data_IF_279164841521
#
_entry.id   IF_279164841521
#
_cell.length_a   1.000
_cell.length_b   1.000
_cell.length_c   1.000
_cell.angle_alpha   90.00
_cell.angle_beta   90.00
_cell.angle_gamma   90.00
#
_symmetry.space_group_name_H-M   'P 1'
#
loop_
_entity.id
_entity.type
_entity.pdbx_description
1 polymer ?
#
# COMPACT_ATOMS: atom_id res chain seq x y z
N UNK A 1 17.42 -5.03 29.61
CA UNK A 1 16.75 -4.30 29.52
C UNK A 1 16.69 -3.22 28.71
N UNK A 2 15.57 -1.96 28.56
CA UNK A 2 16.17 -0.98 27.86
C UNK A 2 16.60 -0.28 27.66
N UNK A 3 17.21 0.01 29.20
CA UNK A 3 18.45 0.63 29.97
C UNK A 3 19.76 -0.07 29.31
N UNK A 4 20.14 -1.26 28.88
CA UNK A 4 21.19 -2.17 28.86
C UNK A 4 21.64 -2.57 29.78
N UNK A 5 20.85 -2.80 31.27
CA UNK A 5 21.09 -3.65 31.79
C UNK A 5 20.97 -5.15 32.30
N UNK A 6 21.71 -5.84 32.34
CA UNK A 6 21.02 -7.52 32.45
C UNK A 6 20.21 -8.27 33.51
N UNK A 7 19.50 -8.08 33.83
CA UNK A 7 18.92 -9.08 34.66
C UNK A 7 18.87 -10.34 34.74
N UNK A 8 18.24 -11.07 35.45
CA UNK A 8 18.71 -12.83 35.85
C UNK A 8 17.29 -13.05 36.17
N UNK A 9 16.51 -13.69 35.40
CA UNK A 9 15.29 -14.53 35.37
C UNK A 9 15.66 -15.59 35.92
N UNK A 10 14.71 -16.45 36.84
CA UNK A 10 14.81 -17.46 36.90
C UNK A 10 12.93 -18.51 37.05
N UNK A 11 12.41 -17.68 36.34
CA UNK A 11 10.55 -17.90 36.63
C UNK A 11 10.55 -17.98 35.22
N UNK A 12 9.88 -18.56 34.34
CA UNK A 12 9.46 -18.52 33.08
C UNK A 12 7.48 -18.99 33.10
N UNK A 13 6.67 -18.47 32.51
CA UNK A 13 4.98 -18.47 32.38
C UNK A 13 4.91 -18.52 31.41
N UNK A 14 3.78 -19.61 30.92
CA UNK A 14 3.43 -19.48 29.23
C UNK A 14 2.16 -18.51 29.30
N UNK A 15 1.52 -18.20 28.78
CA UNK A 15 0.39 -17.06 28.83
C UNK A 15 -0.17 -16.38 27.27
N UNK A 16 -1.45 -17.04 27.59
CA UNK A 16 -2.29 -16.72 26.60
C UNK A 16 -2.48 -14.54 26.78
N UNK A 17 -2.03 -14.33 25.88
CA UNK A 17 -2.32 -12.44 25.82
C UNK A 17 -3.16 -12.07 25.25
N UNK A 18 -4.22 -11.17 25.23
CA UNK A 18 -5.34 -10.30 24.93
C UNK A 18 -4.66 -8.84 24.80
N UNK A 19 -4.80 -8.42 23.64
CA UNK A 19 -4.13 -6.77 23.52
C UNK A 19 -5.25 -5.97 22.95
N UNK A 20 -5.56 -4.63 23.63
CA UNK A 20 -6.44 -3.68 22.79
C UNK A 20 -5.73 -3.05 22.25
N UNK A 21 -6.23 -3.00 20.81
CA UNK A 21 -5.45 -1.69 20.00
C UNK A 21 -6.40 -1.06 18.88
N UNK A 22 -6.31 0.23 18.57
CA UNK A 22 -6.83 0.92 17.56
C UNK A 22 -7.78 0.48 16.33
N UNK A 23 -6.84 -0.67 16.19
CA UNK A 23 -7.24 -1.26 15.11
C UNK A 23 -8.31 -2.75 15.67
N UNK A 24 -8.44 -2.53 16.76
CA UNK A 24 -9.29 -3.58 17.52
C UNK A 24 -8.11 -4.70 18.49
N UNK A 25 -9.07 -5.88 18.77
CA UNK A 25 -8.13 -6.94 19.82
C UNK A 25 -7.36 -7.77 18.85
N UNK A 26 -5.98 -7.98 19.72
CA UNK A 26 -5.14 -8.98 19.10
C UNK A 26 -4.74 -10.42 20.26
N UNK A 27 -5.55 -11.40 19.68
CA UNK A 27 -4.78 -12.30 21.02
C UNK A 27 -3.48 -13.03 20.82
N UNK A 28 -2.75 -13.42 21.58
CA UNK A 28 -1.81 -14.44 21.45
C UNK A 28 -1.23 -15.60 22.19
N UNK A 29 -1.45 -16.64 21.36
CA UNK A 29 -1.83 -17.61 22.22
C UNK A 29 -0.50 -18.71 22.97
N UNK A 30 -0.20 -19.00 24.17
CA UNK A 30 0.77 -19.60 24.83
C UNK A 30 2.90 -19.07 24.30
N UNK A 31 2.48 -17.53 24.59
CA UNK A 31 3.39 -16.36 24.95
C UNK A 31 4.36 -16.77 26.21
N UNK A 32 5.64 -16.77 25.93
CA UNK A 32 6.78 -17.22 27.16
C UNK A 32 7.11 -15.94 27.49
N UNK A 33 6.79 -15.81 28.80
CA UNK A 33 6.84 -14.86 29.48
C UNK A 33 7.69 -14.91 31.12
N UNK A 34 8.72 -14.47 31.04
CA UNK A 34 9.71 -14.23 31.64
C UNK A 34 9.74 -13.32 33.10
N UNK A 35 9.66 -13.75 34.19
CA UNK A 35 9.27 -13.15 35.69
C UNK A 35 10.20 -12.10 35.86
N UNK A 36 10.15 -11.21 36.45
CA UNK A 36 11.22 -9.81 36.10
C UNK A 36 11.00 -9.32 38.10
N UNK A 37 12.48 -10.05 38.53
CA UNK A 37 12.44 -9.72 39.94
C UNK A 37 12.36 -8.13 39.97
N UNK A 38 11.53 -7.71 40.75
CA UNK A 38 10.91 -6.28 41.21
C UNK A 38 9.40 -5.82 41.67
N UNK A 39 9.41 -5.04 41.79
CA UNK A 39 7.29 -4.77 42.32
C UNK A 39 7.39 -3.97 41.36
N UNK A 40 7.34 -4.01 39.88
CA UNK A 40 6.70 -3.30 38.84
C UNK A 40 5.24 -3.91 38.57
N UNK A 41 4.49 -3.17 38.34
CA UNK A 41 3.35 -3.80 38.09
C UNK A 41 3.37 -3.93 36.05
N UNK A 42 4.16 -3.31 35.44
CA UNK A 42 4.29 -3.28 34.18
C UNK A 42 4.27 -4.61 33.44
N UNK A 43 4.28 -4.64 32.46
CA UNK A 43 3.99 -6.13 31.51
C UNK A 43 4.69 -5.76 30.13
N UNK A 44 5.91 -5.86 30.51
CA UNK A 44 7.15 -5.72 29.28
C UNK A 44 7.22 -6.44 27.92
N UNK A 45 6.69 -6.13 26.73
CA UNK A 45 6.84 -7.35 25.77
C UNK A 45 7.91 -7.14 24.91
N UNK A 46 8.85 -8.49 24.48
CA UNK A 46 9.53 -8.60 24.19
C UNK A 46 9.88 -8.46 22.93
N UNK A 47 11.10 -8.15 21.94
CA UNK A 47 11.12 -7.72 20.52
C UNK A 47 10.55 -8.97 19.52
N UNK A 48 10.22 -10.33 20.12
CA UNK A 48 10.17 -11.32 19.51
C UNK A 48 8.75 -11.26 19.62
N UNK A 49 7.80 -10.82 20.87
CA UNK A 49 6.66 -10.63 20.53
C UNK A 49 6.15 -9.47 20.03
N UNK A 50 6.87 -8.51 19.54
CA UNK A 50 6.76 -7.57 18.83
C UNK A 50 6.80 -8.03 17.41
N UNK A 51 7.92 -8.99 16.55
CA UNK A 51 8.22 -8.92 16.09
C UNK A 51 6.97 -10.12 15.20
N UNK A 52 6.15 -11.17 16.26
CA UNK A 52 5.35 -12.30 15.78
C UNK A 52 3.72 -10.84 15.40
N UNK A 53 4.02 -9.51 15.90
CA UNK A 53 2.72 -8.49 15.29
C UNK A 53 2.88 -8.24 14.05
N UNK A 54 4.31 -8.07 13.88
CA UNK A 54 4.54 -7.33 12.13
C UNK A 54 5.41 -6.18 12.66
N UNK A 55 5.68 -5.49 14.11
CA UNK A 55 6.82 -4.94 14.66
C UNK A 55 8.04 -5.37 14.65
N UNK A 56 9.08 -4.36 13.45
CA UNK A 56 10.24 -4.95 13.68
C UNK A 56 10.91 -3.34 13.68
N UNK A 57 10.99 -2.81 15.20
CA UNK A 57 11.28 -1.45 15.41
C UNK A 57 12.70 -0.95 15.09
N UNK A 58 13.43 -2.06 14.99
CA UNK A 58 14.95 -2.07 14.45
C UNK A 58 15.18 -1.86 12.51
N UNK A 59 14.40 -2.62 12.05
CA UNK A 59 14.06 -2.10 10.79
C UNK A 59 13.70 -0.92 10.22
N UNK A 60 12.48 -0.35 11.07
CA UNK A 60 11.87 0.67 11.54
C UNK A 60 12.77 1.91 11.34
N UNK A 61 13.80 1.62 12.70
CA UNK A 61 14.91 2.64 13.06
C UNK A 61 15.98 2.68 11.47
N UNK A 62 16.17 1.93 11.34
CA UNK A 62 17.63 2.06 10.56
C UNK A 62 16.62 2.75 9.12
N UNK A 63 15.41 2.62 8.70
CA UNK A 63 14.62 3.55 7.31
C UNK A 63 15.04 4.61 7.81
N UNK A 64 14.45 5.32 9.08
CA UNK A 64 14.82 6.63 9.71
C UNK A 64 16.30 7.37 9.91
N UNK A 65 17.61 6.37 10.12
CA UNK A 65 18.63 6.20 10.01
C UNK A 65 19.53 6.58 8.69
N UNK A 66 18.55 6.17 7.54
CA UNK A 66 19.42 6.22 6.42
C UNK A 66 19.71 7.80 5.91
N UNK A 67 20.63 8.04 5.09
CA UNK A 67 21.78 9.11 4.26
C UNK A 67 20.48 9.72 3.47
N UNK A 68 19.23 9.62 3.47
CA UNK A 68 18.44 9.73 2.09
C UNK A 68 17.55 11.23 2.80
N UNK A 69 17.79 11.22 3.81
CA UNK A 69 17.15 12.90 4.30
C UNK A 69 18.27 13.77 4.33
N UNK A 70 19.40 13.90 4.05
CA UNK A 70 20.25 15.24 3.79
C UNK A 70 20.82 15.18 2.64
N UNK A 71 20.15 14.42 1.70
CA UNK A 71 20.86 14.92 -0.10
C UNK A 71 20.11 16.03 -0.16
N UNK A 72 21.16 17.75 -0.67
CA UNK A 72 20.41 18.58 -1.22
C UNK A 72 19.33 18.50 -1.98
N UNK A 73 18.12 19.02 -1.69
CA UNK A 73 17.16 18.79 -2.41
C UNK A 73 17.37 19.76 -3.70
N UNK A 74 17.50 19.21 -4.92
CA UNK A 74 17.76 19.73 -5.84
C UNK A 74 16.55 19.40 -6.31
N UNK A 75 15.30 20.15 -6.00
CA UNK A 75 13.87 20.46 -6.56
C UNK A 75 13.79 20.91 -7.75
N UNK A 76 14.48 20.34 -8.91
CA UNK A 76 14.15 20.67 -10.39
C UNK A 76 13.31 19.29 -10.36
N UNK A 77 12.12 19.23 -10.20
CA UNK A 77 10.88 18.71 -10.53
C UNK A 77 10.92 19.46 -12.19
N UNK A 78 11.23 18.37 -13.20
CA UNK A 78 11.12 18.64 -14.81
C UNK A 78 9.52 19.28 -14.72
N UNK A 79 8.53 20.49 -14.84
CA UNK A 79 7.31 20.23 -14.96
C UNK A 79 6.88 19.79 -16.13
N UNK A 80 7.79 18.38 -15.79
CA UNK A 80 6.88 17.77 -17.32
C UNK A 80 5.46 17.03 -17.06
N UNK A 81 4.56 18.01 -17.87
CA UNK A 81 3.34 17.66 -18.23
C UNK A 81 3.30 16.14 -18.93
N UNK A 82 4.45 15.74 -19.29
CA UNK A 82 4.31 13.67 -19.73
C UNK A 82 4.19 13.02 -18.54
N UNK A 83 2.82 12.40 -18.52
CA UNK A 83 2.49 11.30 -18.70
C UNK A 83 3.23 10.35 -19.39
N UNK A 84 3.83 8.87 -18.56
CA UNK A 84 4.31 8.04 -20.04
C UNK A 84 4.12 7.89 -21.12
N UNK A 85 4.78 8.20 -22.37
CA UNK A 85 4.50 8.27 -23.41
C UNK A 85 4.07 6.69 -23.74
N UNK A 86 3.22 6.79 -24.76
CA UNK A 86 2.14 6.29 -24.95
C UNK A 86 3.51 4.95 -25.85
N UNK A 87 3.64 3.75 -24.95
CA UNK A 87 3.61 2.37 -25.10
C UNK A 87 2.99 1.65 -26.00
N UNK A 88 2.91 1.46 -27.53
CA UNK A 88 2.44 0.78 -28.08
C UNK A 88 1.39 -0.41 -27.25
N UNK A 89 0.35 -0.11 -27.02
CA UNK A 89 -0.79 -0.43 -26.19
C UNK A 89 -0.94 -2.37 -26.44
N UNK A 90 -0.61 -3.42 -25.83
CA UNK A 90 -0.79 -4.40 -26.34
C UNK A 90 -2.29 -4.63 -26.79
N UNK A 91 -2.61 -4.92 -27.72
CA UNK A 91 -3.62 -5.37 -28.34
C UNK A 91 -4.49 -5.95 -27.24
N UNK A 92 -5.93 -5.00 -26.68
CA UNK A 92 -6.68 -5.20 -25.45
C UNK A 92 -7.58 -6.25 -26.29
N UNK A 93 -7.84 -6.22 -26.79
CA UNK A 93 -8.64 -7.41 -28.38
C UNK A 93 -8.42 -9.10 -28.02
N UNK A 94 -6.76 -9.06 -28.09
CA UNK A 94 -6.22 -10.28 -27.90
C UNK A 94 -6.44 -11.25 -26.59
N UNK A 95 -6.02 -9.98 -25.14
CA UNK A 95 -5.72 -10.67 -24.53
C UNK A 95 -7.18 -10.89 -23.53
N UNK A 96 -8.62 -9.75 -24.34
CA UNK A 96 -10.00 -10.50 -24.02
C UNK A 96 -10.21 -11.67 -24.74
N UNK A 97 -9.61 -11.62 -25.77
CA UNK A 97 -10.11 -12.86 -26.72
C UNK A 97 -9.55 -14.31 -25.88
N UNK A 98 -8.40 -14.13 -25.50
CA UNK A 98 -7.91 -15.63 -24.63
C UNK A 98 -9.08 -15.62 -23.00
N UNK A 99 -9.54 -14.68 -22.50
CA UNK A 99 -10.70 -14.73 -21.44
C UNK A 99 -11.86 -15.23 -22.02
N UNK A 100 -12.15 -14.81 -23.01
CA UNK A 100 -13.21 -15.42 -23.34
C UNK A 100 -13.57 -17.32 -24.30
N UNK A 101 -12.54 -17.37 -24.93
CA UNK A 101 -12.26 -18.99 -25.10
C UNK A 101 -11.89 -19.67 -23.53
N UNK A 102 -11.74 -18.88 -22.49
CA UNK A 102 -11.85 -19.89 -21.12
C UNK A 102 -13.35 -19.92 -20.65
N UNK A 103 -13.72 -18.38 -20.54
CA UNK A 103 -15.18 -18.69 -20.54
C UNK A 103 -16.58 -19.64 -21.09
N UNK A 104 -16.24 -19.48 -22.07
CA UNK A 104 -16.92 -20.91 -23.16
C UNK A 104 -16.45 -22.16 -22.72
N UNK A 105 -15.44 -22.72 -21.85
CA UNK A 105 -15.02 -23.94 -21.19
C UNK A 105 -15.34 -23.67 -20.07
N UNK A 106 -16.51 -22.61 -19.52
CA UNK A 106 -16.88 -22.46 -18.41
C UNK A 106 -18.32 -22.56 -18.07
N UNK A 107 -18.89 -22.59 -20.02
CA UNK A 107 -20.52 -22.36 -19.46
C UNK A 107 -21.24 -21.64 -20.25
N UNK A 108 -20.54 -20.73 -21.32
CA UNK A 108 -20.72 -19.23 -21.33
C UNK A 108 -21.21 -19.56 -23.01
N UNK A 109 -22.74 -19.32 -23.02
CA UNK A 109 -23.04 -20.12 -24.76
C UNK A 109 -22.37 -19.53 -25.46
N UNK A 110 -22.50 -19.82 -26.80
CA UNK A 110 -21.44 -19.31 -27.98
C UNK A 110 -21.94 -18.61 -28.48
N UNK A 111 -23.52 -18.50 -28.76
CA UNK A 111 -24.29 -17.67 -29.51
C UNK A 111 -23.91 -15.67 -28.51
N UNK A 112 -23.33 -15.95 -27.10
CA UNK A 112 -23.22 -14.78 -26.66
C UNK A 112 -21.34 -14.59 -26.97
N UNK A 113 -20.70 -15.17 -27.48
CA UNK A 113 -19.44 -14.75 -27.51
C UNK A 113 -19.42 -13.98 -29.17
N UNK A 114 -19.80 -14.04 -29.90
CA UNK A 114 -20.15 -13.30 -31.41
C UNK A 114 -20.69 -11.94 -30.64
N UNK A 115 -21.48 -11.39 -30.03
CA UNK A 115 -22.36 -10.07 -29.43
C UNK A 115 -20.81 -9.60 -28.90
N UNK A 116 -20.30 -10.43 -28.13
CA UNK A 116 -19.30 -9.73 -26.76
C UNK A 116 -18.04 -9.69 -27.82
N UNK A 117 -17.50 -10.06 -28.90
CA UNK A 117 -16.26 -9.95 -29.74
C UNK A 117 -17.16 -8.76 -30.91
N UNK A 118 -18.13 -8.69 -31.31
CA UNK A 118 -18.60 -7.10 -32.22
C UNK A 118 -18.28 -6.62 -31.23
N UNK A 119 -19.05 -6.01 -30.01
CA UNK A 119 -19.17 -5.28 -29.32
C UNK A 119 -17.49 -4.47 -28.94
N UNK A 120 -17.09 -5.65 -28.92
CA UNK A 120 -15.21 -5.37 -28.39
C UNK A 120 -14.54 -4.39 -29.40
N UNK A 121 -14.64 -4.96 -31.09
CA UNK A 121 -14.23 -4.52 -31.97
C UNK A 121 -14.74 -3.09 -32.38
N UNK A 122 -15.98 -3.09 -32.49
CA UNK A 122 -16.97 -1.68 -32.51
C UNK A 122 -16.58 -0.60 -31.61
N UNK A 123 -16.20 -0.78 -29.87
CA UNK A 123 -16.00 0.03 -29.10
C UNK A 123 -14.94 -0.01 -28.41
N UNK A 124 -13.48 -0.44 -29.22
CA UNK A 124 -11.91 -0.48 -29.11
C UNK A 124 -11.49 0.65 -27.92
N UNK A 125 -12.23 2.20 -28.07
CA UNK A 125 -11.81 3.30 -27.79
C UNK A 125 -12.14 3.08 -25.85
N UNK A 126 -13.90 2.62 -26.05
CA UNK A 126 -14.27 2.67 -24.45
C UNK A 126 -13.45 1.95 -23.58
N UNK A 127 -13.13 0.48 -23.93
CA UNK A 127 -12.54 -0.12 -22.92
C UNK A 127 -10.86 0.21 -23.05
N UNK A 128 -9.50 0.04 -21.67
CA UNK A 128 -8.28 -0.39 -21.44
C UNK A 128 -7.94 -1.18 -20.64
N UNK A 129 -6.81 -1.81 -21.06
CA UNK A 129 -6.43 -2.52 -19.92
C UNK A 129 -5.46 -1.98 -19.18
N UNK A 130 -4.58 -0.80 -19.22
CA UNK A 130 -3.62 -0.05 -18.79
C UNK A 130 -4.71 1.59 -18.21
N UNK A 131 -4.41 1.85 -17.44
CA UNK A 131 -5.19 3.36 -17.26
C UNK A 131 -3.71 3.95 -17.41
N UNK A 132 -4.08 4.62 -18.96
CA UNK A 132 -3.33 5.81 -19.16
C UNK A 132 -3.55 7.02 -20.07
N UNK A 133 -3.02 8.29 -20.29
CA UNK A 133 -3.38 9.47 -21.07
C UNK A 133 -4.38 8.97 -22.13
N UNK A 134 -5.40 9.37 -21.70
CA UNK A 134 -6.91 8.97 -22.93
C UNK A 134 -6.37 10.29 -23.86
N UNK A 135 -7.11 10.13 -25.20
CA UNK A 135 -7.47 11.19 -25.91
C UNK A 135 -7.93 12.13 -25.40
N UNK A 136 -7.16 13.62 -25.63
CA UNK A 136 -8.17 14.71 -24.97
C UNK A 136 -10.00 14.96 -25.35
N UNK A 137 -10.72 15.15 -24.14
CA UNK A 137 -11.84 15.60 -24.14
C UNK A 137 -12.54 16.84 -25.16
N UNK A 138 -13.01 16.38 -26.35
CA UNK A 138 -13.65 17.24 -27.15
C UNK A 138 -14.33 18.20 -26.92
N UNK A 139 -14.05 19.07 -25.65
CA UNK A 139 -13.90 19.79 -24.57
C UNK A 139 -13.50 21.37 -24.42
N UNK A 140 -14.14 22.62 -24.69
CA UNK A 140 -13.37 23.77 -24.33
C UNK A 140 -12.47 23.95 -23.02
N UNK A 141 -11.48 24.03 -22.68
CA UNK A 141 -10.41 23.77 -21.87
C UNK A 141 -11.23 24.63 -20.60
N UNK A 142 -10.73 23.85 -19.37
CA UNK A 142 -11.58 24.60 -18.36
C UNK A 142 -11.02 26.21 -18.16
N UNK A 143 -11.36 27.19 -17.88
CA UNK A 143 -10.77 28.48 -17.58
C UNK A 143 -11.11 29.08 -15.96
N UNK A 144 -10.38 28.78 -15.75
CA UNK A 144 -10.66 29.68 -14.20
C UNK A 144 -10.13 30.84 -13.94
N UNK A 145 -11.28 32.16 -13.17
CA UNK A 145 -11.10 33.04 -12.77
C UNK A 145 -10.37 32.86 -11.65
N UNK A 146 -9.24 33.68 -10.81
CA UNK A 146 -8.83 34.34 -9.98
C UNK A 146 -9.35 35.56 -9.22
N UNK A 147 -9.78 35.14 -7.72
CA UNK A 147 -10.93 36.47 -7.61
C UNK A 147 -9.52 37.84 -7.27
N UNK A 148 -10.00 38.92 -7.19
CA UNK A 148 -9.72 40.49 -6.92
C UNK A 148 -9.01 40.43 -5.79
N UNK A 149 -7.63 40.58 -5.91
CA UNK A 149 -6.93 41.03 -4.95
C UNK A 149 -6.51 39.47 -4.36
N UNK A 150 -6.52 38.03 -4.81
CA UNK A 150 -6.03 36.81 -4.67
C UNK A 150 -4.37 37.15 -4.92
N UNK A 151 -3.50 36.55 -3.87
CA UNK A 151 -1.82 36.62 -4.04
C UNK A 151 -1.60 35.28 -4.07
N UNK A 152 -1.08 34.70 -5.20
CA UNK A 152 -0.26 33.27 -5.08
C UNK A 152 0.08 33.04 -3.64
N UNK A 153 0.04 31.65 -3.62
CA UNK A 153 0.88 30.67 -2.16
C UNK A 153 1.28 29.75 -2.27
N UNK A 154 2.57 30.11 -2.57
CA UNK A 154 3.57 28.56 -2.36
C UNK A 154 3.33 28.10 -0.79
N UNK A 155 2.62 27.00 -0.87
CA UNK A 155 2.65 25.87 0.32
C UNK A 155 4.10 25.47 0.30
N UNK A 156 4.82 24.48 1.62
CA UNK A 156 5.75 24.10 2.27
C UNK A 156 5.69 22.65 1.33
N UNK A 157 6.14 21.76 0.87
CA UNK A 157 6.33 20.58 0.40
C UNK A 157 5.94 19.33 1.30
N UNK A 158 4.79 18.59 0.83
CA UNK A 158 4.44 17.78 2.14
C UNK A 158 5.15 16.71 2.11
N UNK A 159 5.36 16.48 3.76
CA UNK A 159 6.09 15.31 3.87
C UNK A 159 5.31 13.78 3.84
N UNK A 160 5.17 13.21 2.34
CA UNK A 160 4.86 11.99 2.63
C UNK A 160 6.15 11.04 3.39
N UNK A 161 5.76 10.21 3.63
CA UNK A 161 6.57 8.62 4.13
C UNK A 161 6.48 8.14 3.00
N UNK A 162 7.91 7.23 3.07
CA UNK A 162 8.14 6.60 1.88
C UNK A 162 7.52 5.46 1.65
N UNK A 163 6.47 5.18 0.50
CA UNK A 163 5.47 4.25 0.17
C UNK A 163 5.88 3.02 0.47
N UNK A 164 7.12 2.58 0.72
CA UNK A 164 7.16 1.27 1.21
C UNK A 164 6.96 0.59 2.45
N UNK A 165 6.42 1.27 3.85
CA UNK A 165 5.32 1.08 4.43
C UNK A 165 3.90 1.02 4.09
N UNK A 166 3.65 1.60 3.15
CA UNK A 166 2.02 1.03 2.84
C UNK A 166 2.01 -0.52 2.29
N UNK A 167 3.12 -1.19 1.26
CA UNK A 167 2.65 -2.67 0.50
C UNK A 167 2.88 -3.36 2.00
N UNK A 168 3.26 -3.37 2.86
CA UNK A 168 2.94 -3.98 4.09
C UNK A 168 1.94 -4.31 4.71
N UNK A 169 0.96 -2.94 5.25
CA UNK A 169 0.02 -2.39 5.95
C UNK A 169 -1.34 -3.36 4.86
N UNK A 170 -1.01 -3.08 3.26
CA UNK A 170 -1.85 -3.70 2.94
C UNK A 170 -2.16 -5.37 2.42
N UNK A 171 -0.75 -6.02 2.34
CA UNK A 171 -0.96 -7.56 2.83
C UNK A 171 -1.59 -7.75 4.10
N UNK A 172 -1.34 -7.71 5.13
CA UNK A 172 -1.94 -7.69 6.47
C UNK A 172 -3.69 -7.78 6.38
N UNK A 173 -4.38 -6.91 5.61
CA UNK A 173 -5.66 -6.92 5.29
C UNK A 173 -6.15 -8.17 4.78
N UNK A 174 -5.40 -8.40 3.81
CA UNK A 174 -6.25 -8.82 2.77
C UNK A 174 -5.44 -10.87 3.26
N UNK A 175 -4.77 -10.83 4.27
CA UNK A 175 -4.81 -12.05 4.65
C UNK A 175 -5.43 -12.64 5.87
N UNK A 176 -6.36 -11.51 6.27
CA UNK A 176 -7.64 -12.09 7.81
C UNK A 176 -9.06 -11.83 6.86
N UNK A 177 -8.56 -12.22 5.71
CA UNK A 177 -10.27 -12.48 5.05
C UNK A 177 -10.38 -13.60 4.57
N UNK A 178 -10.09 -14.88 4.78
CA UNK A 178 -10.57 -16.04 4.49
C UNK A 178 -10.52 -17.01 5.77
#
# INVERSE_FOLDING_TARGET
MADGRSVRCNEEVRLDLELVTIAGTVSMRSVACVVLPGDGDEFLRGQDALRTLGIDVEAQLAQVAGPSLFTADNDDFPVGDGLPERSSEPDTNAALGDRMVREVANGLPAECIGVVQETLTEYQDVWRKTIGPGPPALVEPLRVTIQDGAVPHRSAPRRYFKLSLFESMLEICWTTAW
#
